data_IF_272190487085
#
_entry.id   IF_272190487085
#
_cell.length_a   1.000
_cell.length_b   1.000
_cell.length_c   1.000
_cell.angle_alpha   90.00
_cell.angle_beta   90.00
_cell.angle_gamma   90.00
#
_symmetry.space_group_name_H-M   'P 1'
#
loop_
_entity.id
_entity.type
_entity.pdbx_description
1 polymer ?
#
# COMPACT_ATOMS: atom_id res chain seq x y z
N UNK A 1 3.26 8.65 8.34
CA UNK A 1 3.51 7.66 9.92
C UNK A 1 4.70 6.65 9.78
N UNK A 2 4.96 6.61 11.06
CA UNK A 2 6.09 5.73 10.81
C UNK A 2 5.37 4.32 11.38
N UNK A 3 5.99 3.22 10.48
CA UNK A 3 5.94 1.39 10.73
C UNK A 3 5.79 0.74 11.91
N UNK A 4 6.85 1.73 13.18
CA UNK A 4 7.07 1.35 14.03
C UNK A 4 5.70 1.68 15.28
N UNK A 5 5.05 2.87 14.91
CA UNK A 5 3.81 3.05 15.56
C UNK A 5 2.81 2.84 15.46
N UNK A 6 2.61 2.11 14.24
CA UNK A 6 1.33 1.74 13.42
C UNK A 6 1.65 -0.34 14.21
N UNK A 7 2.92 -0.61 13.98
CA UNK A 7 2.95 -2.22 14.49
C UNK A 7 2.44 -2.41 16.07
N UNK A 8 3.14 -1.13 16.92
CA UNK A 8 2.62 -0.76 18.35
C UNK A 8 1.02 -0.82 18.41
N UNK A 9 0.37 0.12 17.46
CA UNK A 9 -1.36 0.09 17.53
C UNK A 9 -1.62 -1.07 16.93
N UNK A 10 -1.67 -2.06 16.39
CA UNK A 10 -1.98 -3.10 15.88
C UNK A 10 -1.56 -4.53 17.11
N UNK A 11 0.08 -4.72 17.39
CA UNK A 11 -0.31 -5.24 18.62
C UNK A 11 -1.15 -4.80 19.60
N UNK A 12 -1.41 -3.87 20.05
CA UNK A 12 -2.60 -3.63 21.50
C UNK A 12 -3.78 -3.92 20.88
N UNK A 13 -4.52 -3.64 19.52
CA UNK A 13 -5.96 -3.96 19.12
C UNK A 13 -5.85 -5.44 18.48
N UNK A 14 -4.80 -5.79 18.19
CA UNK A 14 -4.84 -7.82 17.52
C UNK A 14 -4.09 -8.29 18.50
N UNK A 15 -4.16 -8.73 19.60
CA UNK A 15 -3.07 -9.35 20.78
C UNK A 15 -2.68 -10.50 19.77
N UNK A 16 -3.67 -11.42 19.60
CA UNK A 16 -3.92 -12.74 19.20
C UNK A 16 -3.01 -12.96 17.38
N UNK A 17 -2.89 -11.49 17.22
CA UNK A 17 -2.41 -11.62 15.98
C UNK A 17 -1.10 -11.56 15.52
N UNK A 18 -0.63 -12.05 14.46
CA UNK A 18 0.71 -11.95 14.00
C UNK A 18 0.61 -10.69 13.06
N UNK A 19 1.77 -9.94 13.80
CA UNK A 19 1.91 -8.37 13.14
C UNK A 19 3.60 -8.29 12.46
N UNK A 20 3.67 -8.57 11.12
CA UNK A 20 4.91 -9.15 10.45
C UNK A 20 5.56 -8.08 9.79
N UNK A 21 6.23 -7.09 10.00
CA UNK A 21 6.56 -5.93 9.97
C UNK A 21 7.68 -5.94 8.65
N UNK A 22 7.64 -5.36 7.26
CA UNK A 22 8.17 -5.63 6.16
C UNK A 22 8.63 -3.95 5.88
N UNK A 23 9.45 -3.75 6.21
CA UNK A 23 10.37 -2.53 6.02
C UNK A 23 12.21 -3.06 6.00
N UNK A 24 12.94 -2.02 5.32
CA UNK A 24 14.22 -1.88 5.08
C UNK A 24 15.20 -2.47 6.52
N UNK A 25 14.36 -2.33 7.31
CA UNK A 25 15.17 -2.81 9.00
C UNK A 25 15.20 -4.11 9.10
N UNK A 26 13.77 -4.54 9.00
CA UNK A 26 13.43 -5.70 9.40
C UNK A 26 13.68 -6.89 8.34
N UNK A 27 13.91 -6.32 7.13
CA UNK A 27 15.04 -7.36 5.85
C UNK A 27 16.58 -7.00 5.55
N UNK A 28 16.72 -6.66 6.96
CA UNK A 28 18.52 -6.48 6.31
C UNK A 28 19.02 -7.06 6.64
N UNK A 29 18.72 -8.42 7.66
CA UNK A 29 19.56 -9.82 7.56
C UNK A 29 19.28 -11.00 7.02
N UNK A 30 20.30 -11.77 6.44
CA UNK A 30 20.19 -12.89 5.60
C UNK A 30 18.89 -13.85 5.97
N UNK A 31 18.20 -14.22 5.00
CA UNK A 31 17.06 -15.05 5.30
C UNK A 31 16.03 -14.37 6.68
N UNK A 32 16.11 -13.07 6.50
CA UNK A 32 14.71 -12.64 7.36
C UNK A 32 13.50 -12.59 6.56
N UNK A 33 13.35 -12.06 5.00
CA UNK A 33 12.41 -12.11 3.93
C UNK A 33 12.01 -13.78 4.12
N UNK A 34 12.57 -15.01 4.04
CA UNK A 34 11.91 -16.17 4.08
C UNK A 34 11.14 -16.56 5.39
N UNK A 35 11.88 -16.07 6.32
CA UNK A 35 11.42 -16.42 7.46
C UNK A 35 9.44 -15.68 7.81
N UNK A 36 9.41 -14.34 7.17
CA UNK A 36 8.38 -13.62 7.31
C UNK A 36 7.74 -14.09 5.94
N UNK A 37 7.86 -14.32 4.81
CA UNK A 37 6.88 -14.99 3.84
C UNK A 37 6.75 -16.42 4.07
N UNK A 38 7.21 -17.50 4.97
CA UNK A 38 6.93 -18.73 5.65
C UNK A 38 5.75 -18.34 6.68
N UNK A 39 5.94 -17.75 6.78
CA UNK A 39 5.01 -16.74 8.53
C UNK A 39 3.50 -16.75 7.41
N UNK A 40 3.99 -15.43 6.93
CA UNK A 40 2.59 -15.38 5.86
C UNK A 40 1.69 -16.45 5.23
N UNK A 41 2.22 -17.47 5.36
CA UNK A 41 2.07 -18.71 4.05
C UNK A 41 1.46 -20.03 5.10
N UNK A 42 1.83 -19.84 6.36
CA UNK A 42 0.80 -20.44 7.22
C UNK A 42 -0.85 -20.26 7.29
N UNK A 43 -1.62 -21.37 7.49
CA UNK A 43 -2.93 -20.65 7.14
C UNK A 43 -3.55 -19.94 8.48
N UNK A 44 -3.08 -19.41 9.00
CA UNK A 44 -2.84 -18.13 10.27
C UNK A 44 -3.37 -16.97 9.66
N UNK A 45 -4.28 -16.36 10.29
CA UNK A 45 -4.31 -14.85 10.22
C UNK A 45 -3.31 -14.17 10.91
N UNK A 46 -2.80 -13.24 10.08
CA UNK A 46 -1.70 -12.48 9.75
C UNK A 46 -1.56 -10.92 9.38
N UNK A 47 -1.12 -10.13 10.14
CA UNK A 47 -1.02 -8.49 9.48
C UNK A 47 0.30 -8.40 8.84
N UNK A 48 0.71 -8.27 7.54
CA UNK A 48 1.85 -7.78 6.77
C UNK A 48 1.71 -6.61 6.81
N UNK A 49 2.61 -5.81 7.87
CA UNK A 49 2.50 -4.17 8.06
C UNK A 49 3.95 -3.96 7.41
N UNK A 50 4.14 -2.59 6.29
CA UNK A 50 5.17 -2.25 5.49
C UNK A 50 5.02 -1.14 4.68
N UNK A 51 6.00 -0.51 4.06
CA UNK A 51 6.67 0.22 2.99
C UNK A 51 6.07 -0.30 1.46
N UNK A 52 6.42 0.20 0.75
CA UNK A 52 6.42 0.24 -0.68
C UNK A 52 7.28 -1.35 -1.07
N UNK A 53 7.65 -1.92 -0.28
CA UNK A 53 8.51 -3.28 -0.10
C UNK A 53 7.61 -4.22 -0.03
N UNK A 54 6.35 -4.36 0.42
CA UNK A 54 5.43 -5.27 0.25
C UNK A 54 5.15 -5.59 -1.44
N UNK A 55 4.27 -4.49 -2.08
CA UNK A 55 4.21 -4.37 -3.02
C UNK A 55 5.06 -5.15 -4.76
N UNK A 56 6.27 -5.20 -4.39
CA UNK A 56 7.05 -5.60 -5.10
C UNK A 56 7.73 -7.52 -5.11
N UNK A 57 7.36 -7.82 -6.90
CA UNK A 57 8.36 -9.07 -6.34
C UNK A 57 7.67 -10.08 -5.61
N UNK A 58 6.58 -10.05 -4.40
CA UNK A 58 6.05 -11.30 -4.15
C UNK A 58 4.75 -11.27 -3.89
N UNK A 59 4.46 -12.96 -3.84
CA UNK A 59 3.10 -13.08 -3.99
C UNK A 59 2.50 -13.33 -2.82
N UNK A 60 1.33 -12.88 -2.27
CA UNK A 60 1.20 -13.45 -1.24
C UNK A 60 -0.77 -13.92 -1.54
N UNK A 61 -0.85 -15.21 -1.28
CA UNK A 61 -2.11 -15.41 -2.25
C UNK A 61 -3.59 -15.53 -1.64
N UNK A 62 -3.30 -15.29 -0.06
CA UNK A 62 -4.31 -15.43 0.91
C UNK A 62 -4.68 -13.21 1.10
N UNK A 63 -3.58 -13.00 0.92
CA UNK A 63 -4.16 -11.10 1.19
C UNK A 63 -5.36 -11.15 0.30
N UNK A 64 -6.59 -10.82 0.97
CA UNK A 64 -7.78 -10.05 0.60
C UNK A 64 -8.27 -8.74 1.26
N UNK A 65 -7.05 -8.44 2.10
CA UNK A 65 -7.83 -6.88 2.58
C UNK A 65 -6.21 -6.20 2.50
N UNK A 66 -6.59 -5.31 1.82
CA UNK A 66 -4.84 -3.78 1.70
C UNK A 66 -5.75 -2.65 2.70
N UNK A 67 -5.06 -2.03 3.31
CA UNK A 67 -4.90 -1.03 4.15
C UNK A 67 -3.69 -0.07 3.55
N UNK A 68 -4.33 1.36 2.79
CA UNK A 68 -3.21 1.76 2.46
C UNK A 68 -3.44 3.47 3.36
N UNK A 69 -2.51 3.68 4.56
CA UNK A 69 -2.64 4.58 5.93
C UNK A 69 -2.38 5.66 5.25
N UNK A 70 -1.82 6.23 4.28
CA UNK A 70 -1.53 7.71 4.12
C UNK A 70 -1.06 7.78 2.56
N UNK A 71 -2.36 8.45 2.13
CA UNK A 71 -1.48 8.80 0.46
C UNK A 71 -1.94 10.05 0.89
N UNK A 72 -2.26 11.32 1.52
CA UNK A 72 -2.63 12.52 1.68
C UNK A 72 -1.06 13.10 1.67
N UNK A 73 0.02 12.39 2.04
CA UNK A 73 1.82 12.68 1.94
C UNK A 73 1.91 12.54 0.13
N UNK A 74 1.50 11.70 -0.37
CA UNK A 74 2.00 11.70 -2.16
C UNK A 74 0.59 12.60 -2.60
N UNK A 75 -0.89 12.99 -2.39
CA UNK A 75 -1.35 13.74 -3.18
C UNK A 75 -1.22 14.94 -2.98
N UNK A 76 -0.74 15.46 -1.80
CA UNK A 76 -0.63 16.72 -1.51
C UNK A 76 0.90 17.40 -1.66
N UNK A 77 1.44 16.51 -2.10
CA UNK A 77 3.38 16.90 -1.81
C UNK A 77 3.79 18.03 -2.81
N UNK A 78 4.52 18.75 -2.48
CA UNK A 78 5.24 19.59 -3.12
C UNK A 78 5.89 19.08 -4.35
N UNK A 79 6.57 17.70 -4.32
CA UNK A 79 6.96 17.06 -5.41
C UNK A 79 6.01 16.84 -6.62
N UNK A 80 5.85 17.33 -7.78
CA UNK A 80 4.99 17.22 -8.91
C UNK A 80 4.81 15.96 -9.13
N UNK A 81 5.85 14.77 -9.04
CA UNK A 81 6.04 13.28 -9.26
C UNK A 81 5.33 12.66 -7.92
N UNK A 82 5.59 12.99 -6.72
CA UNK A 82 4.74 12.04 -5.24
C UNK A 82 3.13 11.70 -5.70
N UNK A 83 2.29 12.32 -6.58
CA UNK A 83 1.04 11.70 -7.25
C UNK A 83 0.71 10.37 -7.77
N UNK A 84 1.50 10.31 -9.08
CA UNK A 84 2.16 9.40 -9.95
C UNK A 84 2.76 8.39 -9.10
N UNK A 85 3.49 8.61 -7.76
CA UNK A 85 3.86 7.27 -7.16
C UNK A 85 3.05 6.64 -6.15
N UNK A 86 2.32 7.58 -5.73
CA UNK A 86 0.84 6.89 -4.44
C UNK A 86 -0.10 6.56 -5.57
N UNK A 87 -0.12 7.02 -7.00
CA UNK A 87 -1.00 6.29 -7.80
C UNK A 87 -0.39 5.00 -8.42
N UNK A 88 -0.12 5.15 -8.71
CA UNK A 88 1.15 3.98 -8.71
C UNK A 88 1.29 2.31 -7.66
N UNK A 89 1.69 2.92 -6.29
CA UNK A 89 1.02 2.21 -5.57
C UNK A 89 0.21 2.11 -4.80
N UNK A 90 -1.13 2.55 -5.18
CA UNK A 90 -2.18 2.26 -5.12
C UNK A 90 -3.04 1.21 -5.68
N UNK A 91 -2.37 1.35 -6.94
CA UNK A 91 -2.86 0.17 -8.31
C UNK A 91 -2.03 -1.10 -7.63
N UNK A 92 -0.68 -1.04 -7.80
CA UNK A 92 0.22 -2.04 -7.31
C UNK A 92 -0.18 -2.97 -6.03
N UNK A 93 -0.94 -2.67 -5.02
CA UNK A 93 -1.18 -3.37 -3.98
C UNK A 93 -2.20 -3.88 -4.12
N UNK A 94 -3.50 -2.85 -4.94
CA UNK A 94 -4.43 -3.38 -5.18
C UNK A 94 -4.99 -4.35 -6.02
N UNK A 95 -3.73 -4.89 -6.88
CA UNK A 95 -3.76 -5.84 -7.33
C UNK A 95 -3.37 -6.87 -6.92
N UNK A 96 -2.77 -7.01 -5.37
CA UNK A 96 -2.78 -8.21 -4.39
C UNK A 96 -3.47 -8.77 -3.94
N UNK A 97 -4.50 -7.77 -3.53
CA UNK A 97 -6.03 -8.43 -2.50
C UNK A 97 -6.92 -9.41 -3.80
N UNK A 98 -6.67 -9.10 -4.80
CA UNK A 98 -7.51 -9.97 -5.85
C UNK A 98 -7.21 -10.91 -6.96
N UNK A 99 -6.07 -11.37 -6.58
CA UNK A 99 -5.03 -12.11 -7.58
C UNK A 99 -5.59 -14.00 -7.52
N UNK A 100 -6.00 -13.99 -6.22
CA UNK A 100 -6.85 -15.02 -6.16
C UNK A 100 -8.25 -15.62 -6.27
N UNK A 101 -8.76 -16.63 -5.95
CA UNK A 101 -10.29 -17.27 -6.01
C UNK A 101 -11.55 -15.69 -4.88
N UNK A 102 -10.66 -15.40 -4.07
CA UNK A 102 -11.52 -14.19 -3.46
C UNK A 102 -11.35 -12.92 -3.96
N UNK A 103 -12.24 -12.42 -3.13
CA UNK A 103 -12.44 -10.87 -4.16
C UNK A 103 -11.47 -9.95 -3.03
N UNK A 104 -10.48 -9.03 -3.51
CA UNK A 104 -9.98 -8.33 -2.64
C UNK A 104 -10.11 -7.21 -2.57
N UNK A 105 -10.20 -6.46 -1.28
CA UNK A 105 -10.93 -5.16 -0.53
C UNK A 105 -9.77 -4.48 -1.02
N UNK A 106 -9.50 -3.33 -0.62
CA UNK A 106 -8.57 -2.34 -0.94
C UNK A 106 -9.72 -0.71 0.14
N UNK A 107 -8.60 -0.63 1.15
CA UNK A 107 -8.84 0.56 2.04
C UNK A 107 -7.98 1.59 1.79
N UNK A 108 -8.45 3.08 1.51
CA UNK A 108 -7.45 3.72 0.90
C UNK A 108 -8.28 5.16 2.51
N UNK A 109 -6.92 5.32 3.54
CA UNK A 109 -7.04 6.45 4.24
C UNK A 109 -6.45 8.02 3.80
N UNK A 110 -7.31 8.64 3.70
CA UNK A 110 -7.17 10.04 3.32
C UNK A 110 -7.62 11.06 4.54
N UNK A 111 -7.53 12.22 4.43
CA UNK A 111 -8.25 13.57 5.49
C UNK A 111 -8.87 14.44 3.96
N UNK A 112 -8.60 14.00 2.48
CA UNK A 112 -9.20 14.90 1.57
C UNK A 112 -9.74 13.71 0.92
N UNK A 113 -10.56 13.02 0.58
CA UNK A 113 -11.89 11.66 -0.08
C UNK A 113 -11.74 12.59 -1.44
N UNK A 114 -12.28 13.97 -0.80
CA UNK A 114 -12.93 14.82 -2.44
C UNK A 114 -11.73 15.29 -3.30
N UNK A 115 -9.90 14.81 -3.00
CA UNK A 115 -9.23 15.24 -4.08
C UNK A 115 -9.46 14.65 -5.11
N UNK A 116 -9.34 15.95 -6.29
CA UNK A 116 -9.72 15.49 -7.67
C UNK A 116 -9.43 14.30 -8.81
N UNK A 117 -7.90 14.58 -8.21
CA UNK A 117 -6.63 13.42 -8.60
C UNK A 117 -7.22 11.79 -8.29
N UNK A 118 -7.34 11.93 -6.89
CA UNK A 118 -7.64 10.20 -6.12
C UNK A 118 -9.42 9.79 -6.76
N UNK A 119 -9.83 10.65 -6.58
CA UNK A 119 -11.35 10.75 -7.02
C UNK A 119 -11.27 10.28 -8.38
N UNK A 120 -10.23 10.59 -9.52
CA UNK A 120 -10.10 10.40 -11.23
C UNK A 120 -9.61 8.59 -11.02
N UNK A 121 -8.42 8.58 -9.91
CA UNK A 121 -7.99 7.60 -9.94
C UNK A 121 -8.46 6.36 -9.80
N UNK A 122 -9.80 6.26 -8.65
CA UNK A 122 -10.79 5.48 -8.33
C UNK A 122 -11.87 5.27 -9.34
N UNK A 123 -12.80 6.14 -9.67
CA UNK A 123 -13.48 6.17 -10.59
C UNK A 123 -13.08 5.72 -12.28
N UNK A 124 -11.66 6.55 -13.02
CA UNK A 124 -12.01 6.41 -14.61
C UNK A 124 -10.58 5.70 -14.47
N UNK A 125 -9.57 5.84 -13.28
CA UNK A 125 -8.70 4.57 -13.21
C UNK A 125 -7.25 4.89 -13.84
N UNK A 126 -6.03 4.09 -13.80
CA UNK A 126 -4.74 5.15 -14.10
C UNK A 126 -4.42 6.13 -15.13
N UNK A 127 -5.23 5.74 -16.60
CA UNK A 127 -5.18 6.26 -17.80
C UNK A 127 -5.35 7.28 -17.81
N UNK A 128 -6.68 7.68 -17.44
CA UNK A 128 -7.91 8.99 -16.91
C UNK A 128 -6.47 9.93 -15.88
N UNK A 129 -6.45 9.37 -14.78
CA UNK A 129 -5.55 10.09 -14.04
C UNK A 129 -4.27 10.65 -14.17
N UNK A 130 -3.25 9.72 -15.21
CA UNK A 130 -1.91 9.77 -15.58
C UNK A 130 -2.21 10.89 -16.88
N UNK A 131 -3.17 11.33 -17.62
CA UNK A 131 -3.73 11.98 -18.61
C UNK A 131 -4.01 13.66 -17.74
N UNK A 132 -4.24 13.36 -16.56
CA UNK A 132 -4.13 14.68 -15.92
C UNK A 132 -2.81 15.63 -15.73
N UNK A 133 -2.64 14.31 -14.73
CA UNK A 133 -1.04 14.94 -14.18
C UNK A 133 -0.46 15.27 -15.51
N UNK A 134 -0.22 14.69 -16.70
CA UNK A 134 0.54 15.42 -17.97
C UNK A 134 -0.10 16.59 -18.64
N UNK A 135 -1.22 17.01 -18.25
CA UNK A 135 -1.85 17.99 -18.90
C UNK A 135 -1.11 19.35 -17.91
N UNK A 136 -1.41 19.12 -16.40
CA UNK A 136 -0.57 20.14 -15.20
C UNK A 136 0.97 20.20 -15.09
N UNK A 137 1.70 18.82 -15.56
CA UNK A 137 2.88 19.27 -15.64
C UNK A 137 3.15 20.26 -17.00
N UNK A 138 2.80 20.17 -18.49
CA UNK A 138 3.05 20.58 -19.15
C UNK A 138 2.71 22.43 -19.09
N UNK A 139 1.76 22.80 -17.72
CA UNK A 139 1.44 23.90 -17.84
C UNK A 139 2.63 24.25 -16.86
N UNK A 140 3.43 23.98 -16.07
CA UNK A 140 4.45 24.04 -15.40
C UNK A 140 5.90 24.55 -15.39
N UNK A 141 6.30 23.60 -16.94
CA UNK A 141 7.47 23.66 -17.91
C UNK A 141 6.68 24.43 -19.02
#
# INVERSE_FOLDING_TARGET
MGTARVEEGLKKLFPDIDVLRVDRDSTSRVGSWERIYERAHQEKAAILLGTQMLAKGHHFPYVTLVAVLDVDGGFLNVDFRAPERTAQLILQVAGRAGRGEKAGLVLIQTFKPENPLLQTLIHQGYAAFAKTCLAERKLIL
#
